data_IF_015458119264
#
_entry.id   IF_015458119264
#
_cell.length_a   1.000
_cell.length_b   1.000
_cell.length_c   1.000
_cell.angle_alpha   90.00
_cell.angle_beta   90.00
_cell.angle_gamma   90.00
#
_symmetry.space_group_name_H-M   'P 1'
#
loop_
_entity.id
_entity.type
_entity.pdbx_description
1 polymer ?
#
# COMPACT_ATOMS: atom_id res chain seq x y z
N UNK A 1 9.41 9.37 -12.56
CA UNK A 1 9.22 8.39 -13.12
C UNK A 1 8.48 8.20 -11.80
N UNK A 2 7.14 7.90 -11.34
CA UNK A 2 6.59 6.77 -10.13
C UNK A 2 6.06 5.48 -10.94
N UNK A 3 6.47 4.21 -10.96
CA UNK A 3 5.62 3.11 -10.96
C UNK A 3 4.69 3.43 -10.11
N UNK A 4 3.40 2.89 -10.79
CA UNK A 4 1.88 2.65 -10.21
C UNK A 4 2.01 1.01 -9.83
N UNK A 5 1.99 0.84 -8.53
CA UNK A 5 1.69 -0.78 -7.72
C UNK A 5 0.22 -0.88 -7.58
N UNK A 6 -0.48 -0.14 -7.86
CA UNK A 6 -1.97 -0.98 -7.68
C UNK A 6 -3.30 0.77 -7.88
N UNK A 7 -4.07 0.20 -7.22
CA UNK A 7 -4.97 1.55 -7.15
C UNK A 7 -6.37 1.36 -5.80
N UNK A 8 -6.61 2.79 -5.32
CA UNK A 8 -7.20 3.31 -4.30
C UNK A 8 -8.43 2.78 -4.57
N UNK A 9 -9.29 1.99 -3.99
CA UNK A 9 -10.54 1.94 -4.02
C UNK A 9 -11.49 3.03 -3.24
N UNK A 10 -12.54 2.22 -3.23
CA UNK A 10 -13.69 3.29 -2.09
C UNK A 10 -13.80 3.03 -0.78
N UNK A 11 -14.10 3.90 0.40
CA UNK A 11 -13.80 3.41 1.90
C UNK A 11 -12.27 3.50 1.64
N UNK A 12 -11.71 4.41 1.31
CA UNK A 12 -9.94 4.81 1.89
C UNK A 12 -9.49 2.95 1.82
N UNK A 13 -9.89 2.01 1.27
CA UNK A 13 -8.65 1.47 0.79
C UNK A 13 -8.04 1.28 -0.62
N UNK A 14 -6.33 0.53 -0.14
CA UNK A 14 -5.76 0.68 -1.52
C UNK A 14 -5.29 -0.83 -1.68
N UNK A 15 -5.40 -1.02 -2.71
CA UNK A 15 -4.92 -2.50 -3.34
C UNK A 15 -3.56 -2.10 -4.15
N UNK A 16 -2.29 -2.65 -4.03
CA UNK A 16 -0.96 -2.98 -4.43
C UNK A 16 -0.48 -4.25 -4.32
N UNK A 17 0.48 -4.22 -5.33
CA UNK A 17 1.47 -5.44 -5.00
C UNK A 17 3.02 -4.89 -5.08
N UNK A 18 3.43 -4.89 -3.90
CA UNK A 18 4.71 -4.52 -4.00
C UNK A 18 5.99 -5.36 -3.76
N UNK A 19 6.65 -5.25 -4.40
CA UNK A 19 8.19 -6.30 -4.80
C UNK A 19 8.48 -6.24 -3.01
N UNK A 20 8.54 -5.19 -2.55
CA UNK A 20 9.39 -5.04 -1.77
C UNK A 20 8.72 -5.36 -0.42
N UNK A 21 9.08 -5.97 0.86
CA UNK A 21 8.54 -6.17 1.84
C UNK A 21 8.22 -4.96 2.39
N UNK A 22 9.35 -4.35 2.97
CA UNK A 22 8.90 -2.66 3.82
C UNK A 22 9.18 -1.57 2.53
N UNK A 23 8.38 -0.11 3.15
CA UNK A 23 9.30 0.91 2.28
C UNK A 23 7.55 2.05 2.31
N UNK A 24 7.61 3.29 1.69
CA UNK A 24 6.97 3.72 1.52
C UNK A 24 6.20 3.93 0.27
N UNK A 25 4.71 4.20 0.47
CA UNK A 25 3.76 4.26 -0.87
C UNK A 25 3.34 5.89 -1.10
N UNK A 26 3.30 6.14 -2.07
CA UNK A 26 2.58 7.65 -2.83
C UNK A 26 1.25 7.23 -3.10
N UNK A 27 -0.10 7.38 -2.39
CA UNK A 27 -1.17 7.58 -3.05
C UNK A 27 -1.61 8.59 -3.31
N UNK A 28 -2.19 8.44 -4.92
CA UNK A 28 -2.78 9.98 -5.34
C UNK A 28 -3.99 9.49 -6.26
N UNK A 29 -4.78 10.85 -5.48
CA UNK A 29 -5.91 10.52 -5.95
C UNK A 29 -6.72 11.20 -7.27
N UNK A 30 -6.15 12.67 -6.75
CA UNK A 30 -6.34 13.78 -7.87
C UNK A 30 -4.92 14.22 -8.49
N UNK A 31 -4.93 14.93 -9.31
CA UNK A 31 -3.39 15.88 -9.23
C UNK A 31 -2.81 16.71 -8.44
N UNK A 32 -3.75 17.19 -7.06
CA UNK A 32 -3.05 17.98 -6.23
C UNK A 32 -3.06 16.64 -4.79
N UNK A 33 -3.74 15.93 -4.97
CA UNK A 33 -4.18 15.71 -3.37
C UNK A 33 -3.34 13.83 -3.93
N UNK A 34 -1.78 13.98 -3.06
CA UNK A 34 -0.90 13.24 -2.72
C UNK A 34 -1.02 12.65 -1.68
N UNK A 35 -0.68 11.36 -0.75
CA UNK A 35 -0.45 11.17 0.08
C UNK A 35 0.50 9.94 0.23
N UNK A 36 1.01 9.94 1.65
CA UNK A 36 2.38 9.32 1.81
C UNK A 36 1.80 8.12 3.15
N UNK A 37 1.83 6.96 2.78
CA UNK A 37 1.87 6.07 3.51
C UNK A 37 2.94 4.86 3.63
N UNK A 38 3.93 4.79 5.00
CA UNK A 38 4.50 3.76 5.93
C UNK A 38 3.84 2.54 5.58
N UNK A 39 4.61 0.92 5.20
CA UNK A 39 4.66 -0.06 4.59
C UNK A 39 5.64 -0.81 5.35
N UNK A 40 5.17 -1.64 6.25
CA UNK A 40 6.22 -2.81 6.71
C UNK A 40 5.19 -4.44 6.76
N UNK A 41 5.01 -4.70 5.67
CA UNK A 41 4.86 -6.07 5.69
C UNK A 41 5.52 -6.96 6.68
N UNK A 42 4.15 -7.91 8.00
CA UNK A 42 5.26 -8.92 8.74
C UNK A 42 5.86 -9.97 7.88
N UNK A 43 7.18 -9.97 8.76
CA UNK A 43 8.00 -11.25 8.12
C UNK A 43 6.96 -12.51 7.61
N UNK A 44 6.92 -12.78 6.65
CA UNK A 44 6.39 -13.53 5.57
C UNK A 44 6.70 -15.16 6.43
N UNK A 45 6.23 -15.29 8.02
CA UNK A 45 5.94 -17.04 7.82
C UNK A 45 5.31 -17.35 6.78
N UNK A 46 5.62 -18.67 6.02
CA UNK A 46 5.01 -19.14 4.55
C UNK A 46 3.89 -20.19 5.32
N UNK A 47 3.32 -19.86 6.65
CA UNK A 47 2.53 -21.33 7.19
C UNK A 47 1.04 -20.51 7.36
N UNK A 48 0.81 -19.38 6.74
CA UNK A 48 -1.16 -19.29 6.33
C UNK A 48 -1.29 -19.06 4.95
N UNK A 49 -2.12 -19.73 4.10
CA UNK A 49 -2.24 -19.92 2.88
C UNK A 49 -2.68 -18.68 2.30
N UNK A 50 -2.58 -17.52 2.81
CA UNK A 50 -3.58 -16.02 2.35
C UNK A 50 -2.51 -15.61 1.92
N UNK A 51 -3.18 -15.07 0.45
CA UNK A 51 -2.25 -14.32 -0.99
C UNK A 51 -2.20 -12.63 -0.46
N UNK A 52 -3.12 -12.22 0.49
CA UNK A 52 -3.30 -11.12 0.68
C UNK A 52 -2.74 -10.55 2.08
N UNK A 53 -2.23 -9.35 2.25
CA UNK A 53 -2.00 -9.01 4.08
C UNK A 53 -2.53 -7.41 3.60
N UNK A 54 -3.41 -7.23 4.99
CA UNK A 54 -4.30 -6.31 4.99
C UNK A 54 -3.49 -5.31 5.92
N UNK A 55 -2.67 -4.02 5.40
CA UNK A 55 -2.26 -3.46 6.58
C UNK A 55 -3.04 -1.68 6.59
N UNK A 56 -3.32 -1.63 8.04
CA UNK A 56 -3.77 -0.24 8.16
C UNK A 56 -2.73 0.93 8.23
N UNK A 57 -2.66 1.80 7.53
CA UNK A 57 -1.62 2.94 7.57
C UNK A 57 -2.33 4.31 7.68
N UNK A 58 -1.78 5.12 8.25
CA UNK A 58 -2.74 6.38 8.51
C UNK A 58 -1.92 7.46 7.00
N UNK A 59 -2.42 7.56 6.49
CA UNK A 59 -2.59 8.73 5.40
C UNK A 59 -1.61 10.19 5.67
N UNK A 60 -0.64 10.05 5.60
CA UNK A 60 -0.11 12.12 5.94
C UNK A 60 -0.32 12.08 4.42
N UNK A 61 -0.13 13.52 4.42
CA UNK A 61 -0.37 14.55 3.18
C UNK A 61 1.12 15.47 3.40
#
# INVERSE_FOLDING_TARGET
MGKTFGMAGQNGQVYARLPDASGTLFIRWDSKQTCRVNYQMPARNKASGNNFIHLNGICVQ
#
